data_IF_989073050280
#
_entry.id   IF_989073050280
#
_cell.length_a   1.000
_cell.length_b   1.000
_cell.length_c   1.000
_cell.angle_alpha   90.00
_cell.angle_beta   90.00
_cell.angle_gamma   90.00
#
_symmetry.space_group_name_H-M   'P 1'
#
loop_
_entity.id
_entity.type
_entity.pdbx_description
1 polymer ?
#
# COMPACT_ATOMS: atom_id res chain seq x y z
N UNK A 1 6.18 -76.15 -19.42
CA UNK A 1 6.85 -75.12 -17.97
C UNK A 1 5.51 -73.88 -18.70
N UNK A 2 4.66 -74.83 -17.83
CA UNK A 2 3.71 -73.41 -17.39
C UNK A 2 3.33 -73.04 -16.26
N UNK A 3 3.13 -72.17 -15.71
CA UNK A 3 3.01 -71.70 -14.44
C UNK A 3 1.15 -70.94 -14.61
N UNK A 4 0.45 -71.28 -13.24
CA UNK A 4 -1.09 -70.40 -13.77
C UNK A 4 -0.39 -69.64 -12.72
N UNK A 5 -1.49 -68.29 -12.69
CA UNK A 5 -1.68 -67.14 -12.06
C UNK A 5 -2.61 -66.52 -11.93
N UNK A 6 -3.46 -66.70 -10.79
CA UNK A 6 -4.81 -66.83 -10.60
C UNK A 6 -4.47 -66.16 -8.93
N UNK A 7 -4.27 -64.64 -8.77
CA UNK A 7 -4.29 -64.00 -7.81
C UNK A 7 -6.08 -63.64 -7.68
N UNK A 8 -6.78 -64.15 -6.52
CA UNK A 8 -7.84 -63.53 -5.79
C UNK A 8 -7.45 -61.87 -5.12
N UNK A 9 -8.82 -61.39 -5.49
CA UNK A 9 -8.46 -60.46 -4.73
C UNK A 9 -9.68 -60.25 -3.67
N UNK A 10 -10.28 -59.77 -2.81
CA UNK A 10 -10.86 -59.59 -1.76
C UNK A 10 -11.79 -58.56 -2.37
N UNK A 11 -13.23 -58.85 -2.01
CA UNK A 11 -14.28 -57.52 -2.11
C UNK A 11 -14.61 -56.71 -1.19
N UNK A 12 -14.56 -55.44 -1.86
CA UNK A 12 -14.37 -54.35 -1.08
C UNK A 12 -16.09 -54.15 -0.61
N UNK A 13 -16.35 -54.33 0.57
CA UNK A 13 -18.07 -54.00 1.24
C UNK A 13 -17.10 -52.19 1.58
N UNK A 14 -18.58 -51.66 0.78
CA UNK A 14 -18.72 -50.11 1.14
C UNK A 14 -19.98 -50.20 1.78
N UNK A 15 -20.12 -51.19 2.62
CA UNK A 15 -21.71 -50.67 3.49
C UNK A 15 -21.16 -50.37 4.98
N UNK A 16 -20.04 -49.61 5.39
CA UNK A 16 -19.72 -48.73 6.48
C UNK A 16 -18.99 -47.72 6.25
N UNK A 17 -19.73 -46.68 5.80
CA UNK A 17 -19.39 -45.18 6.36
C UNK A 17 -20.74 -44.88 6.73
N UNK A 18 -20.68 -44.60 8.01
CA UNK A 18 -21.48 -43.44 8.74
C UNK A 18 -20.42 -43.50 9.85
N UNK A 19 -19.74 -42.52 10.22
CA UNK A 19 -19.40 -41.83 11.73
C UNK A 19 -18.66 -40.68 11.18
N UNK A 20 -19.65 -39.82 10.62
CA UNK A 20 -18.71 -38.58 10.96
C UNK A 20 -18.49 -37.72 12.45
N UNK A 21 -17.44 -37.85 13.15
CA UNK A 21 -16.68 -37.57 14.46
C UNK A 21 -16.49 -35.71 13.32
N UNK A 22 -17.25 -34.81 14.04
CA UNK A 22 -16.78 -33.49 13.14
C UNK A 22 -15.36 -33.10 14.08
N UNK A 23 -14.56 -32.98 13.18
CA UNK A 23 -13.05 -32.28 13.49
C UNK A 23 -13.34 -31.14 13.83
N UNK A 24 -13.30 -30.73 15.37
CA UNK A 24 -13.57 -29.68 15.93
C UNK A 24 -12.19 -28.72 15.24
N UNK A 25 -12.74 -28.00 14.51
CA UNK A 25 -11.96 -26.87 14.22
C UNK A 25 -11.17 -26.11 15.22
N UNK A 26 -9.67 -26.39 15.44
CA UNK A 26 -8.87 -25.32 16.14
C UNK A 26 -8.98 -24.18 15.65
N UNK A 27 -9.68 -22.97 16.32
CA UNK A 27 -9.57 -21.87 15.89
C UNK A 27 -8.37 -21.09 15.96
N UNK A 28 -7.96 -20.82 14.62
CA UNK A 28 -6.61 -20.13 13.94
C UNK A 28 -6.42 -19.06 14.72
N UNK A 29 -5.45 -18.89 16.05
CA UNK A 29 -4.96 -18.23 16.32
C UNK A 29 -5.07 -16.88 15.73
N UNK A 30 -5.90 -15.59 16.04
CA UNK A 30 -6.01 -14.85 15.51
C UNK A 30 -4.16 -13.79 15.83
N UNK A 31 -4.16 -13.78 14.69
CA UNK A 31 -2.14 -13.07 14.91
C UNK A 31 -2.51 -11.36 15.19
N UNK A 32 -2.32 -11.10 16.36
CA UNK A 32 -2.46 -9.91 16.88
C UNK A 32 -1.71 -8.97 16.07
N UNK A 33 -0.94 -9.14 15.13
CA UNK A 33 -0.39 -8.52 13.81
C UNK A 33 -0.94 -8.80 12.71
N UNK A 34 -1.53 -8.45 11.26
CA UNK A 34 -1.46 -8.61 10.72
C UNK A 34 -0.35 -8.15 9.79
N UNK A 35 0.09 -8.39 9.01
CA UNK A 35 1.27 -7.52 8.57
C UNK A 35 -0.05 -7.84 6.86
N UNK A 36 -0.52 -7.10 6.52
CA UNK A 36 -0.69 -6.76 5.04
C UNK A 36 -0.10 -6.16 4.06
N UNK A 37 0.13 -7.44 3.49
CA UNK A 37 1.31 -6.85 1.87
C UNK A 37 0.55 -6.30 0.74
N UNK A 38 0.89 -4.73 1.55
CA UNK A 38 -0.29 -3.83 0.38
C UNK A 38 0.70 -4.13 -1.09
N UNK A 39 0.31 -4.56 -2.08
CA UNK A 39 0.46 -4.33 -3.54
C UNK A 39 1.65 -5.34 -4.39
N UNK A 40 0.94 -5.20 -5.19
CA UNK A 40 1.55 -6.62 -6.46
C UNK A 40 1.02 -7.90 -6.41
N UNK A 41 -0.11 -8.11 -6.67
CA UNK A 41 -0.28 -9.41 -7.71
C UNK A 41 -1.59 -9.34 -8.90
N UNK A 42 -2.10 -8.45 -8.60
CA UNK A 42 -3.46 -8.26 -9.96
C UNK A 42 -2.54 -7.28 -10.81
N UNK A 43 -2.63 -7.93 -11.93
CA UNK A 43 -2.36 -7.69 -13.26
C UNK A 43 -3.31 -6.00 -13.52
N UNK A 44 -4.56 -6.13 -13.16
CA UNK A 44 -5.66 -5.09 -13.03
C UNK A 44 -4.99 -3.93 -12.72
N UNK A 45 -4.44 -4.05 -11.20
CA UNK A 45 -4.08 -2.54 -10.62
C UNK A 45 -2.61 -2.03 -11.48
N UNK A 46 -1.79 -3.05 -11.83
CA UNK A 46 -0.34 -2.14 -12.66
C UNK A 46 -1.38 -1.59 -13.73
N UNK A 47 -2.44 -2.23 -14.62
CA UNK A 47 -2.44 -1.93 -15.81
C UNK A 47 -3.51 -0.45 -15.47
N UNK A 48 -4.05 -0.25 -14.16
CA UNK A 48 -5.16 0.82 -13.70
C UNK A 48 -3.98 1.94 -13.54
N UNK A 49 -3.04 1.50 -12.92
CA UNK A 49 -2.03 2.40 -12.44
C UNK A 49 -1.40 3.14 -13.62
N UNK A 50 -1.00 2.33 -14.43
CA UNK A 50 -0.10 2.82 -15.99
C UNK A 50 -1.41 3.30 -16.74
N UNK A 51 -2.43 3.62 -16.69
CA UNK A 51 -3.79 4.61 -17.55
C UNK A 51 -3.65 5.19 -16.25
N UNK A 52 -3.20 5.63 -15.73
CA UNK A 52 -3.29 7.30 -14.76
C UNK A 52 -2.04 7.52 -14.49
N UNK A 53 -2.15 9.12 -14.38
CA UNK A 53 -0.80 9.78 -13.88
C UNK A 53 -0.85 10.92 -12.43
N UNK A 54 0.32 9.68 -12.04
CA UNK A 54 0.30 10.45 -10.54
C UNK A 54 0.87 11.57 -10.48
N UNK A 55 0.02 12.41 -10.34
CA UNK A 55 0.57 13.82 -10.66
C UNK A 55 1.31 14.11 -8.36
N UNK A 56 0.86 13.25 -7.94
CA UNK A 56 1.56 12.93 -6.44
C UNK A 56 3.47 13.17 -7.04
N UNK A 57 3.42 11.65 -7.55
CA UNK A 57 4.96 11.80 -7.66
C UNK A 57 5.18 12.86 -8.93
N UNK A 58 4.78 13.33 -9.62
CA UNK A 58 5.47 14.61 -10.39
C UNK A 58 5.64 15.69 -9.68
N UNK A 59 5.00 16.01 -8.57
CA UNK A 59 5.24 17.38 -7.71
C UNK A 59 6.80 17.00 -7.36
N UNK A 60 6.61 15.53 -6.32
CA UNK A 60 7.86 15.23 -5.88
C UNK A 60 9.12 15.29 -6.35
N UNK A 61 8.91 15.23 -7.96
CA UNK A 61 9.60 15.07 -9.03
C UNK A 61 10.48 16.52 -9.66
N UNK A 62 9.53 17.50 -9.25
CA UNK A 62 9.34 18.66 -9.47
C UNK A 62 10.43 19.34 -8.53
N UNK A 63 11.40 19.94 -9.36
CA UNK A 63 12.54 21.03 -8.50
C UNK A 63 12.56 21.71 -7.88
N UNK A 64 11.31 22.59 -7.30
CA UNK A 64 10.73 23.37 -6.77
C UNK A 64 10.51 22.81 -5.41
N UNK A 65 9.71 21.26 -5.36
CA UNK A 65 9.51 20.39 -4.39
C UNK A 65 10.46 20.45 -3.58
N UNK A 66 11.85 19.99 -4.28
CA UNK A 66 12.88 19.84 -3.15
C UNK A 66 13.24 21.07 -2.47
N UNK A 67 13.38 21.91 -3.12
CA UNK A 67 13.83 23.64 -2.36
C UNK A 67 12.62 23.62 -1.33
N UNK A 68 11.26 23.54 -1.20
CA UNK A 68 10.23 23.70 -0.49
C UNK A 68 10.73 23.62 1.13
N UNK A 69 11.34 21.90 0.86
CA UNK A 69 11.90 21.45 2.44
C UNK A 69 13.21 22.45 3.19
N UNK A 70 14.04 22.94 2.24
CA UNK A 70 15.40 24.25 2.85
C UNK A 70 14.45 25.21 2.95
N UNK A 71 13.38 25.45 2.62
CA UNK A 71 12.08 26.93 2.96
C UNK A 71 11.64 26.52 4.39
N UNK A 72 10.89 25.20 4.41
CA UNK A 72 10.07 25.14 5.49
C UNK A 72 11.06 25.11 6.91
N UNK A 73 12.45 24.69 6.62
CA UNK A 73 13.16 24.27 7.47
C UNK A 73 14.04 25.54 8.24
N UNK A 74 13.94 26.57 7.24
CA UNK A 74 14.66 28.18 7.38
C UNK A 74 13.68 28.80 8.16
N UNK A 75 12.09 28.35 7.55
CA UNK A 75 11.29 29.10 7.64
C UNK A 75 10.57 29.07 9.23
N UNK A 76 10.15 27.50 9.81
CA UNK A 76 10.18 26.74 10.99
C UNK A 76 11.01 27.83 12.10
N UNK A 77 12.40 27.49 11.24
CA UNK A 77 13.55 28.38 12.55
C UNK A 77 13.32 29.80 12.57
N UNK A 78 13.02 30.49 12.03
CA UNK A 78 12.72 32.06 12.20
C UNK A 78 11.24 32.43 13.13
N UNK A 79 10.49 30.99 13.16
CA UNK A 79 9.09 31.53 13.56
C UNK A 79 9.49 30.82 15.29
N UNK A 80 9.85 29.50 15.23
CA UNK A 80 10.75 28.53 16.52
C UNK A 80 11.23 29.97 17.43
N UNK A 81 12.49 30.99 16.65
CA UNK A 81 13.54 32.08 17.78
C UNK A 81 13.00 32.93 17.99
N UNK A 82 11.35 33.35 17.20
CA UNK A 82 10.83 34.58 17.37
C UNK A 82 10.22 34.48 18.98
N UNK A 83 10.07 33.61 19.62
CA UNK A 83 9.30 32.88 20.85
C UNK A 83 9.88 33.26 21.99
N UNK A 84 9.54 34.10 23.06
CA UNK A 84 10.56 35.10 23.91
C UNK A 84 11.06 33.51 24.84
N UNK A 85 12.68 33.76 25.06
CA UNK A 85 12.74 32.60 26.11
C UNK A 85 13.35 31.40 25.42
N UNK A 86 12.91 31.42 24.18
CA UNK A 86 13.92 30.20 23.22
C UNK A 86 15.18 30.35 23.63
N UNK A 87 15.76 29.01 23.78
CA UNK A 87 17.12 28.71 23.75
C UNK A 87 17.49 28.05 22.67
N UNK A 88 18.89 28.22 21.89
CA UNK A 88 19.43 27.80 20.81
C UNK A 88 19.02 26.43 20.44
N UNK A 89 19.67 25.65 21.60
CA UNK A 89 19.52 24.37 21.82
C UNK A 89 17.62 23.15 21.60
N UNK A 90 16.93 24.43 22.72
CA UNK A 90 15.67 24.05 22.37
C UNK A 90 15.09 23.92 20.33
N UNK A 91 15.26 25.28 20.31
CA UNK A 91 15.05 26.11 19.14
C UNK A 91 15.07 24.47 18.12
N UNK A 92 16.71 24.54 17.77
CA UNK A 92 16.48 23.89 16.81
C UNK A 92 16.42 22.28 17.24
N UNK A 93 15.96 21.61 18.66
CA UNK A 93 15.37 20.34 18.54
C UNK A 93 14.07 20.59 18.05
N UNK A 94 13.12 21.67 18.70
CA UNK A 94 11.87 21.68 18.09
C UNK A 94 11.87 21.89 16.37
N UNK A 95 12.43 22.63 16.03
CA UNK A 95 12.69 22.49 14.77
C UNK A 95 12.97 21.65 13.42
N UNK A 96 13.56 20.05 14.70
CA UNK A 96 14.06 18.74 13.85
C UNK A 96 12.57 17.75 14.53
N UNK A 97 12.30 18.26 15.49
CA UNK A 97 10.73 16.95 15.88
C UNK A 97 9.92 17.92 14.75
N UNK A 98 9.48 19.04 14.42
CA UNK A 98 8.18 19.31 14.16
C UNK A 98 8.48 18.90 12.18
N UNK A 99 9.74 19.08 12.06
CA UNK A 99 10.15 18.73 10.45
C UNK A 99 9.47 17.23 9.96
N UNK A 100 10.08 16.59 10.74
CA UNK A 100 10.30 15.14 10.61
C UNK A 100 8.45 14.57 11.28
N UNK A 101 7.66 15.60 12.25
CA UNK A 101 6.45 15.24 12.17
C UNK A 101 5.92 15.50 10.80
N UNK A 102 6.08 16.47 10.70
CA UNK A 102 5.61 16.85 8.98
C UNK A 102 5.72 16.03 8.04
N UNK A 103 7.04 15.51 7.75
CA UNK A 103 7.40 14.45 6.99
C UNK A 103 7.03 13.29 7.02
N UNK A 104 7.09 13.17 8.49
CA UNK A 104 5.88 11.69 8.58
C UNK A 104 4.64 11.81 7.86
N UNK A 105 3.64 12.45 8.45
CA UNK A 105 2.49 13.25 8.03
C UNK A 105 2.27 12.65 6.61
N UNK A 106 3.24 13.70 5.95
CA UNK A 106 2.91 13.97 4.49
C UNK A 106 3.23 12.58 3.92
N UNK A 107 4.43 12.31 4.17
CA UNK A 107 4.59 10.64 3.59
C UNK A 107 4.57 9.34 3.72
N UNK A 108 4.02 8.99 4.75
CA UNK A 108 3.72 7.63 5.75
C UNK A 108 1.91 7.75 5.87
N UNK A 109 1.42 9.03 6.02
CA UNK A 109 0.21 9.18 7.28
C UNK A 109 -1.00 9.58 5.66
N UNK A 110 -0.89 10.50 4.88
CA UNK A 110 -1.49 10.65 3.57
C UNK A 110 -1.09 9.60 2.95
N UNK A 111 -2.20 9.19 2.39
CA UNK A 111 -2.70 8.06 1.50
C UNK A 111 -3.41 8.62 0.13
N UNK A 112 -3.61 8.17 -0.58
CA UNK A 112 -4.31 8.57 -2.28
C UNK A 112 -3.58 9.45 -2.56
N UNK A 113 -5.13 10.21 -3.24
CA UNK A 113 -4.50 11.60 -4.20
C UNK A 113 -5.53 12.64 -3.72
N UNK A 114 -5.00 13.63 -3.06
CA UNK A 114 -5.89 14.36 -2.16
C UNK A 114 -6.56 15.36 -2.94
N UNK A 115 -6.49 15.26 -4.45
CA UNK A 115 -7.37 16.24 -5.10
C UNK A 115 -7.58 16.31 -7.05
N UNK A 116 -7.79 14.92 -6.53
CA UNK A 116 -8.22 13.87 -7.83
C UNK A 116 -9.69 13.56 -8.01
N UNK A 117 -11.00 14.09 -8.49
CA UNK A 117 -12.19 13.31 -8.10
C UNK A 117 -12.18 12.04 -7.80
N UNK A 118 -12.92 11.08 -7.07
CA UNK A 118 -12.99 9.90 -6.47
C UNK A 118 -13.29 8.94 -7.86
N UNK A 119 -12.96 9.08 -9.23
CA UNK A 119 -12.86 8.42 -10.23
C UNK A 119 -11.76 7.80 -10.65
N UNK A 120 -10.63 8.34 -10.02
CA UNK A 120 -9.49 7.83 -10.32
C UNK A 120 -8.69 7.74 -9.17
N UNK A 121 -8.68 7.82 -8.18
CA UNK A 121 -8.52 7.51 -6.90
C UNK A 121 -8.35 6.23 -6.27
N UNK A 122 -9.30 4.70 -6.67
CA UNK A 122 -8.89 3.77 -6.76
C UNK A 122 -7.68 2.84 -6.96
N UNK A 123 -6.81 2.93 -7.69
CA UNK A 123 -5.58 2.33 -7.57
C UNK A 123 -4.37 2.90 -6.89
N UNK A 124 -4.71 4.44 -6.33
CA UNK A 124 -3.66 4.63 -5.36
C UNK A 124 -4.24 5.01 -3.51
N UNK A 125 -5.25 4.87 -3.74
CA UNK A 125 -6.17 5.22 -2.04
C UNK A 125 -5.34 4.49 -0.94
N UNK A 126 -4.92 3.05 -1.17
CA UNK A 126 -4.32 1.95 -0.59
C UNK A 126 -2.78 2.72 -0.29
N UNK A 127 -1.92 3.49 -1.41
CA UNK A 127 -0.81 3.80 -1.08
C UNK A 127 -0.30 4.82 -0.54
N UNK A 128 0.69 5.46 -0.14
CA UNK A 128 1.03 6.45 0.61
C UNK A 128 1.35 7.04 -0.60
N UNK A 129 1.97 8.58 -0.16
CA UNK A 129 2.76 9.40 -1.02
C UNK A 129 4.47 8.47 -1.08
N UNK A 130 4.66 8.09 -0.05
CA UNK A 130 6.26 7.46 -0.34
C UNK A 130 6.23 6.40 -1.29
N UNK A 131 5.08 5.85 -1.06
CA UNK A 131 4.70 4.40 -2.00
C UNK A 131 4.61 5.07 -3.30
N UNK A 132 4.35 5.82 -3.83
CA UNK A 132 3.51 6.16 -5.22
C UNK A 132 4.63 7.10 -5.72
N UNK A 133 5.71 7.70 -4.79
CA UNK A 133 6.91 7.81 -5.87
C UNK A 133 6.97 7.27 -6.49
N UNK A 134 7.92 7.56 -7.92
CA UNK A 134 8.46 6.27 -8.87
C UNK A 134 8.16 5.55 -9.18
N UNK A 135 6.86 5.12 -9.10
CA UNK A 135 6.15 3.75 -9.27
C UNK A 135 6.36 2.43 -7.90
N UNK A 136 7.36 3.34 -7.06
CA UNK A 136 7.75 2.45 -5.70
C UNK A 136 9.21 2.07 -5.81
N UNK A 137 10.23 2.58 -7.04
CA UNK A 137 11.43 2.19 -7.27
C UNK A 137 12.12 3.13 -5.70
N UNK A 138 12.97 2.11 -5.81
CA UNK A 138 13.81 2.57 -4.65
C UNK A 138 15.13 3.20 -5.12
N UNK A 139 15.94 4.02 -4.35
CA UNK A 139 16.95 4.22 -4.75
C UNK A 139 16.84 5.46 -5.60
N UNK A 140 15.64 5.82 -5.96
CA UNK A 140 15.28 7.46 -7.12
C UNK A 140 16.22 8.66 -6.56
N UNK A 141 16.59 9.69 -7.04
CA UNK A 141 16.91 10.98 -6.93
C UNK A 141 15.82 11.47 -5.91
N UNK A 142 14.82 11.59 -5.98
CA UNK A 142 13.43 12.03 -5.19
C UNK A 142 13.25 11.51 -3.53
N UNK A 143 13.72 9.86 -3.85
CA UNK A 143 13.83 9.19 -2.74
C UNK A 143 15.58 9.84 -2.01
N UNK A 144 16.03 9.77 -2.62
CA UNK A 144 17.58 9.89 -1.62
C UNK A 144 17.60 11.24 -1.34
N UNK A 145 17.06 12.18 -1.75
CA UNK A 145 16.93 13.59 -1.59
C UNK A 145 16.07 13.75 -0.40
N UNK A 146 14.96 12.87 0.01
CA UNK A 146 13.88 13.23 0.74
C UNK A 146 14.72 12.13 2.51
N UNK A 147 15.09 11.59 2.02
CA UNK A 147 16.22 10.86 3.21
C UNK A 147 17.27 11.60 3.80
N UNK A 148 17.90 12.02 2.83
CA UNK A 148 19.46 12.91 3.06
C UNK A 148 18.69 13.67 4.17
N UNK A 149 17.81 14.91 3.61
CA UNK A 149 17.23 15.71 4.15
C UNK A 149 17.19 15.65 5.36
N UNK A 150 16.17 14.82 6.24
CA UNK A 150 15.71 14.66 7.64
C UNK A 150 16.96 14.47 8.52
N UNK A 151 18.27 13.61 7.72
CA UNK A 151 19.47 13.03 8.47
C UNK A 151 20.30 14.59 8.46
N UNK A 152 19.80 15.48 7.39
CA UNK A 152 21.51 16.89 7.36
C UNK A 152 20.49 17.62 8.22
N UNK A 153 19.42 17.35 9.14
CA UNK A 153 18.88 18.41 9.79
C UNK A 153 19.01 18.14 11.40
N UNK A 154 18.95 16.32 11.50
CA UNK A 154 19.25 15.78 12.38
C UNK A 154 20.73 16.51 13.00
N UNK A 155 21.89 15.90 11.76
CA UNK A 155 23.19 16.59 12.10
C UNK A 155 23.41 17.93 12.79
N UNK A 156 22.02 18.85 12.00
CA UNK A 156 22.49 20.10 12.25
C UNK A 156 22.02 20.58 13.91
N UNK A 157 20.90 19.79 13.97
CA UNK A 157 20.42 20.18 14.98
C UNK A 157 21.95 19.41 16.68
N UNK A 158 22.01 17.93 16.18
CA UNK A 158 22.82 17.66 17.19
C UNK A 158 24.05 18.52 17.22
N UNK A 159 24.54 19.11 16.06
CA UNK A 159 25.77 20.35 16.27
C UNK A 159 25.26 21.44 17.21
N UNK A 160 24.18 22.24 16.77
CA UNK A 160 23.70 22.96 17.60
C UNK A 160 23.56 23.28 19.10
N UNK A 161 22.59 21.98 19.37
CA UNK A 161 22.96 21.26 20.98
C UNK A 161 23.72 20.69 21.91
N UNK A 162 25.27 20.98 21.29
CA UNK A 162 26.47 21.31 21.72
C UNK A 162 26.80 19.42 22.03
N UNK A 163 26.19 18.65 21.34
CA UNK A 163 26.17 17.12 21.50
C UNK A 163 25.46 16.68 22.68
N UNK A 164 24.64 17.44 23.21
CA UNK A 164 24.05 17.17 24.63
C UNK A 164 23.11 15.47 23.98
N UNK A 165 23.42 14.58 25.38
CA UNK A 165 23.45 13.34 25.09
C UNK A 165 21.57 13.27 25.54
N UNK A 166 21.36 14.07 25.98
CA UNK A 166 19.53 13.86 26.22
C UNK A 166 18.82 14.42 24.66
N UNK A 167 19.51 15.31 24.44
CA UNK A 167 18.56 15.72 23.22
C UNK A 167 18.92 15.32 21.83
N UNK A 168 20.21 14.57 21.96
CA UNK A 168 20.54 13.61 20.91
C UNK A 168 19.56 12.22 21.05
N UNK A 169 19.44 11.68 22.18
CA UNK A 169 18.84 11.00 22.42
C UNK A 169 17.48 10.58 21.31
N UNK A 170 16.64 12.18 21.91
CA UNK A 170 15.55 12.00 21.57
C UNK A 170 15.57 12.25 19.94
N UNK A 171 16.07 13.09 19.37
CA UNK A 171 16.85 13.69 18.00
C UNK A 171 16.66 12.08 17.39
N UNK A 172 17.88 11.57 17.66
CA UNK A 172 18.07 9.99 16.84
C UNK A 172 16.68 9.33 17.24
N UNK A 173 16.39 9.10 17.91
CA UNK A 173 14.74 8.71 17.99
C UNK A 173 13.50 8.69 17.01
N UNK A 174 13.68 9.94 16.88
CA UNK A 174 12.19 10.65 15.98
C UNK A 174 13.03 10.24 14.67
N UNK A 175 14.39 10.84 13.92
CA UNK A 175 14.60 10.13 13.07
C UNK A 175 14.52 8.40 12.71
N UNK A 176 15.23 7.98 13.40
CA UNK A 176 14.97 6.29 13.91
C UNK A 176 13.95 5.84 12.88
N UNK A 177 12.46 6.43 13.74
CA UNK A 177 11.23 6.17 13.67
C UNK A 177 10.59 6.98 12.06
N UNK A 178 11.24 7.74 11.36
CA UNK A 178 10.65 8.50 10.12
C UNK A 178 11.69 8.05 9.03
N UNK A 179 12.92 6.95 9.29
CA UNK A 179 13.44 6.60 8.12
C UNK A 179 12.85 4.90 8.43
N UNK A 180 12.59 4.89 9.37
CA UNK A 180 12.03 3.17 9.67
C UNK A 180 11.01 2.96 8.35
N UNK A 181 9.99 3.14 8.08
CA UNK A 181 9.03 2.99 7.10
C UNK A 181 9.62 4.13 5.57
N UNK A 182 11.29 4.46 5.27
CA UNK A 182 11.53 4.38 4.14
C UNK A 182 12.67 3.41 3.77
N UNK A 183 12.74 2.22 4.34
CA UNK A 183 13.60 1.51 3.91
C UNK A 183 13.03 0.55 3.33
N UNK A 184 13.70 0.00 2.05
CA UNK A 184 13.19 -1.28 0.87
C UNK A 184 12.67 -1.73 2.07
N UNK A 185 13.28 -2.50 3.12
CA UNK A 185 12.82 -3.80 3.53
C UNK A 185 11.29 -3.95 4.11
N UNK A 186 10.19 -2.54 4.38
CA UNK A 186 9.47 -2.69 4.80
C UNK A 186 8.44 -2.03 4.20
N UNK A 187 8.72 -1.46 2.44
CA UNK A 187 7.89 -1.13 1.56
C UNK A 187 6.78 -2.19 1.43
N UNK A 188 5.76 -1.44 1.85
CA UNK A 188 4.11 -1.97 1.91
C UNK A 188 4.17 -3.05 2.63
N UNK A 189 4.84 -3.09 3.85
CA UNK A 189 4.24 -3.62 4.88
C UNK A 189 3.88 -3.03 6.54
N UNK A 190 2.13 -3.33 6.34
CA UNK A 190 1.92 -2.20 7.47
C UNK A 190 1.04 -2.92 8.04
N UNK A 191 1.76 -3.06 9.86
CA UNK A 191 1.27 -3.25 11.13
C UNK A 191 0.24 -2.79 11.51
N UNK A 192 -1.18 -3.34 10.99
CA UNK A 192 -2.28 -3.41 11.63
C UNK A 192 -2.74 -3.38 12.38
N UNK A 193 -2.74 -3.38 14.06
CA UNK A 193 -3.30 -3.83 15.09
C UNK A 193 -4.41 -3.65 15.26
N UNK A 194 -5.38 -4.64 15.62
CA UNK A 194 -6.37 -4.90 15.71
C UNK A 194 -7.20 -4.96 14.62
N UNK A 195 -7.81 -5.19 13.78
CA UNK A 195 -8.56 -5.35 12.72
C UNK A 195 -10.19 -5.30 13.17
N UNK A 196 -10.53 -4.15 13.97
CA UNK A 196 -11.90 -4.22 13.87
C UNK A 196 -12.94 -4.39 13.17
N UNK A 197 -13.54 -5.57 12.93
CA UNK A 197 -14.64 -5.66 12.02
C UNK A 197 -14.55 -6.47 10.80
N UNK A 198 -14.09 -8.24 11.45
CA UNK A 198 -14.69 -9.11 10.47
C UNK A 198 -15.76 -9.14 10.39
N UNK A 199 -16.76 -8.39 9.09
CA UNK A 199 -18.14 -8.60 8.59
C UNK A 199 -17.81 -9.98 7.80
N UNK A 200 -18.33 -10.70 8.63
CA UNK A 200 -18.38 -12.24 8.03
C UNK A 200 -19.01 -12.20 6.69
N UNK A 201 -18.47 -11.51 5.72
CA UNK A 201 -19.26 -12.12 4.10
C UNK A 201 -18.43 -12.42 3.72
N UNK A 202 -18.09 -13.64 3.68
CA UNK A 202 -17.49 -14.67 2.43
C UNK A 202 -18.17 -14.29 1.50
N UNK A 203 -17.53 -13.66 0.49
CA UNK A 203 -17.78 -13.48 -0.81
C UNK A 203 -17.55 -14.93 -1.90
N UNK A 204 -18.86 -15.81 -2.35
CA UNK A 204 -18.32 -16.78 -2.51
C UNK A 204 -17.62 -16.31 -4.11
N UNK A 205 -16.90 -17.32 -4.30
CA UNK A 205 -15.95 -17.39 -5.15
C UNK A 205 -16.25 -17.88 -6.06
N UNK A 206 -17.64 -18.74 -6.65
CA UNK A 206 -17.91 -19.23 -7.33
C UNK A 206 -19.62 -18.14 -7.94
N UNK A 207 -19.78 -18.02 -9.30
CA UNK A 207 -20.68 -17.41 -9.66
C UNK A 207 -21.74 -18.11 -9.86
N UNK A 208 -22.52 -18.47 -8.74
CA UNK A 208 -23.69 -19.20 -9.46
C UNK A 208 -24.70 -18.10 -10.06
N UNK A 209 -25.20 -18.37 -11.36
CA UNK A 209 -25.80 -17.70 -11.86
C UNK A 209 -27.00 -19.16 -12.20
N UNK A 210 -27.99 -18.34 -11.70
CA UNK A 210 -29.27 -19.29 -12.00
C UNK A 210 -29.82 -19.44 -13.16
N UNK A 211 -29.69 -21.23 -13.40
CA UNK A 211 -30.27 -21.14 -15.36
C UNK A 211 -31.18 -20.47 -15.67
N UNK A 212 -30.92 -19.10 -16.26
CA UNK A 212 -31.84 -18.62 -16.79
C UNK A 212 -32.64 -19.03 -17.91
N UNK A 213 -33.59 -19.69 -17.69
CA UNK A 213 -33.87 -20.48 -18.78
C UNK A 213 -35.00 -19.50 -20.22
N UNK A 214 -34.27 -18.42 -20.39
CA UNK A 214 -35.15 -18.09 -21.83
C UNK A 214 -34.12 -18.25 -22.61
N UNK A 215 -34.59 -19.55 -23.60
CA UNK A 215 -34.07 -19.66 -24.88
C UNK A 215 -34.14 -17.98 -25.04
N UNK A 216 -33.08 -17.85 -26.67
CA UNK A 216 -33.01 -17.01 -27.01
C UNK A 216 -33.66 -17.74 -28.41
N UNK A 217 -34.67 -15.98 -28.71
CA UNK A 217 -35.07 -16.20 -30.11
C UNK A 217 -34.57 -16.70 -31.19
N UNK A 218 -34.61 -18.03 -31.75
CA UNK A 218 -33.68 -17.65 -32.92
C UNK A 218 -34.33 -16.89 -34.28
N UNK A 219 -33.69 -15.57 -34.31
CA UNK A 219 -34.28 -14.66 -35.72
C UNK A 219 -33.30 -15.64 -36.68
N UNK A 220 -34.38 -15.91 -37.16
CA UNK A 220 -33.79 -16.31 -38.93
C UNK A 220 -33.40 -15.33 -39.61
N UNK A 221 -32.42 -15.01 -39.84
CA UNK A 221 -31.72 -14.11 -40.63
C UNK A 221 -32.28 -14.40 -42.02
N UNK A 222 -33.26 -13.84 -42.26
CA UNK A 222 -33.88 -13.61 -43.89
C UNK A 222 -32.66 -12.66 -44.88
N UNK A 223 -32.36 -12.77 -45.32
CA UNK A 223 -31.07 -12.03 -46.22
C UNK A 223 -32.05 -11.28 -47.05
N UNK A 224 -31.83 -9.92 -46.43
CA UNK A 224 -32.27 -8.58 -46.90
C UNK A 224 -31.32 -8.57 -48.72
N UNK A 225 -32.87 -8.88 -49.10
CA UNK A 225 -32.79 -9.00 -51.01
C UNK A 225 -32.17 -7.49 -51.59
N UNK A 226 -30.92 -7.01 -51.09
CA UNK A 226 -30.32 -5.59 -51.73
C UNK A 226 -30.90 -5.83 -53.39
N UNK A 227 -32.02 -4.88 -53.55
CA UNK A 227 -32.38 -4.29 -54.97
C UNK A 227 -31.67 -3.07 -55.26
N UNK A 228 -31.27 -3.13 -56.66
CA UNK A 228 -30.69 -1.88 -57.26
C UNK A 228 -31.56 -0.74 -56.83
N UNK A 229 -32.18 -0.53 -56.53
CA UNK A 229 -33.33 0.79 -55.77
C UNK A 229 -33.13 1.59 -54.83
N UNK A 230 -31.92 0.84 -53.97
CA UNK A 230 -31.50 1.92 -52.94
C UNK A 230 -30.06 2.61 -53.01
N UNK A 231 -29.52 3.23 -54.54
CA UNK A 231 -28.89 3.70 -54.61
C UNK A 231 -29.31 4.73 -56.20
N UNK A 232 -30.20 5.25 -55.60
CA UNK A 232 -30.41 6.58 -56.33
C UNK A 232 -30.88 7.91 -55.44
#
# INVERSE_FOLDING_TARGET
>A
MSRPTTIKLPALDLSAAKSHTPLRARGRSGSIVQVEEVGDRSVDEVLDRSAYVNINADWVNAKGAWLIHVVLIIFGKIIVDTIPGMTQQISWTLVNLMYLALSYLMFHWVTGIPFENDLHGGAYDDLTLWEQIDDGAQYTPAKKWLVTVPIGLFLASTHYTNYNPWLFAINITALIFVLIPKLPQLHRQRVRFMADGASGMATPLTPSFPNSGRSTPTQEVIPDLITEEHFR
#
